data_IF_944798923087
#
_entry.id   IF_944798923087
#
_cell.length_a   1.000
_cell.length_b   1.000
_cell.length_c   1.000
_cell.angle_alpha   90.00
_cell.angle_beta   90.00
_cell.angle_gamma   90.00
#
_symmetry.space_group_name_H-M   'P 1'
#
loop_
_entity.id
_entity.type
_entity.pdbx_description
1 polymer ?
#
# COMPACT_ATOMS: atom_id res chain seq x y z
N UNK A 1 9.35 -2.05 6.94
CA UNK A 1 9.89 -2.73 7.59
C UNK A 1 11.39 -3.63 6.67
N UNK A 2 10.82 -3.94 5.07
CA UNK A 2 11.83 -3.89 4.33
C UNK A 2 13.50 -3.02 4.11
N UNK A 3 12.89 -1.90 4.50
CA UNK A 3 14.50 -1.06 4.70
C UNK A 3 15.64 -1.32 6.03
N UNK A 4 14.57 -2.10 7.11
CA UNK A 4 15.54 -2.32 8.41
C UNK A 4 16.01 -3.43 7.80
N UNK A 5 15.49 -4.52 6.89
CA UNK A 5 16.60 -5.42 6.44
C UNK A 5 17.77 -5.59 5.87
N UNK A 6 17.75 -4.13 4.60
CA UNK A 6 18.94 -3.95 4.34
C UNK A 6 19.63 -2.81 4.69
N UNK A 7 19.07 -2.45 5.92
CA UNK A 7 19.76 -1.24 6.55
C UNK A 7 21.03 -1.70 7.52
N UNK A 8 22.40 -1.55 6.84
CA UNK A 8 23.64 -2.24 7.83
C UNK A 8 23.79 -1.77 9.21
N UNK A 9 23.79 -0.67 9.25
CA UNK A 9 23.60 0.13 11.14
C UNK A 9 23.31 -0.30 11.80
N UNK A 10 21.68 -0.48 11.53
CA UNK A 10 20.55 -1.51 12.36
C UNK A 10 21.22 -2.65 12.75
N UNK A 11 21.10 -3.07 11.39
CA UNK A 11 22.13 -4.70 11.70
C UNK A 11 23.15 -4.72 12.57
N UNK A 12 24.30 -4.19 12.37
CA UNK A 12 25.59 -3.89 13.46
C UNK A 12 24.59 -3.64 14.65
N UNK A 13 23.71 -2.96 14.89
CA UNK A 13 23.63 -2.27 16.51
C UNK A 13 23.12 -3.86 17.10
N UNK A 14 22.21 -4.47 16.18
CA UNK A 14 21.81 -5.77 16.74
C UNK A 14 23.06 -6.75 17.43
N UNK A 15 23.76 -6.91 16.26
CA UNK A 15 25.04 -7.88 16.17
C UNK A 15 26.20 -7.44 17.46
N UNK A 16 26.02 -6.18 17.80
CA UNK A 16 26.71 -5.77 18.58
C UNK A 16 26.45 -5.63 19.91
N UNK A 17 24.87 -6.04 20.24
CA UNK A 17 24.34 -6.36 21.84
C UNK A 17 25.12 -7.12 22.26
N UNK A 18 24.83 -6.63 23.91
CA UNK A 18 25.83 -7.33 24.93
C UNK A 18 25.21 -9.23 24.92
N UNK A 19 23.92 -8.91 24.63
CA UNK A 19 23.34 -10.56 24.49
C UNK A 19 23.98 -10.93 23.29
N UNK A 20 24.41 -10.70 22.22
CA UNK A 20 24.68 -11.38 20.90
C UNK A 20 26.07 -11.54 21.17
N UNK A 21 26.71 -10.21 21.65
CA UNK A 21 28.45 -10.79 21.68
C UNK A 21 29.22 -11.99 23.24
N UNK A 22 28.24 -11.59 23.84
CA UNK A 22 29.07 -12.41 25.22
C UNK A 22 27.14 -12.87 26.20
N UNK A 23 26.58 -14.01 25.36
CA UNK A 23 25.83 -14.37 26.61
C UNK A 23 25.20 -14.75 27.29
N UNK A 24 26.44 -15.34 27.82
CA UNK A 24 26.47 -16.25 28.63
C UNK A 24 26.79 -15.16 30.13
N UNK A 25 27.29 -14.27 30.04
CA UNK A 25 27.57 -13.12 30.93
C UNK A 25 26.38 -12.49 31.61
N UNK A 26 25.04 -12.44 30.58
CA UNK A 26 23.84 -11.91 30.67
C UNK A 26 22.61 -12.98 30.77
N UNK A 27 23.01 -14.23 30.89
CA UNK A 27 22.06 -15.48 31.15
C UNK A 27 20.77 -14.81 31.92
N UNK A 28 20.55 -13.95 33.18
CA UNK A 28 19.63 -14.10 33.94
C UNK A 28 18.86 -12.85 33.02
N UNK A 29 19.54 -12.03 32.73
CA UNK A 29 18.72 -10.70 32.11
C UNK A 29 18.16 -11.36 30.76
N UNK A 30 18.58 -12.37 30.30
CA UNK A 30 18.03 -12.88 28.53
C UNK A 30 16.68 -14.00 29.43
N UNK A 31 17.39 -14.63 30.42
CA UNK A 31 15.74 -15.70 30.72
C UNK A 31 14.80 -14.96 31.42
N UNK A 32 14.91 -13.68 32.24
CA UNK A 32 13.96 -12.65 32.37
C UNK A 32 13.02 -11.63 30.88
N UNK A 33 13.84 -11.92 29.65
CA UNK A 33 13.13 -11.27 28.44
C UNK A 33 13.70 -11.96 27.22
N UNK A 34 13.26 -13.21 27.67
CA UNK A 34 13.57 -14.18 26.64
C UNK A 34 12.92 -13.93 25.13
N UNK A 35 11.50 -13.21 25.29
CA UNK A 35 11.01 -12.75 23.88
C UNK A 35 11.89 -12.20 23.02
N UNK A 36 12.21 -10.79 23.80
CA UNK A 36 13.46 -9.77 23.16
C UNK A 36 14.83 -10.43 22.31
N UNK A 37 15.41 -11.31 23.23
CA UNK A 37 16.49 -11.78 23.04
C UNK A 37 16.14 -12.99 21.58
N UNK A 38 14.77 -13.46 21.84
CA UNK A 38 14.45 -14.38 20.50
C UNK A 38 14.13 -13.75 19.40
N UNK A 39 13.54 -12.15 19.53
CA UNK A 39 13.55 -11.68 18.51
C UNK A 39 14.67 -11.20 17.96
N UNK A 40 15.79 -11.08 18.32
CA UNK A 40 17.18 -10.17 17.93
C UNK A 40 17.76 -11.75 17.27
N UNK A 41 17.74 -12.93 17.28
CA UNK A 41 18.15 -14.17 16.72
C UNK A 41 16.72 -14.58 15.24
N UNK A 42 15.85 -14.40 15.71
CA UNK A 42 15.03 -14.22 14.65
C UNK A 42 15.27 -13.50 13.73
N UNK A 43 15.48 -12.41 13.81
CA UNK A 43 15.47 -11.02 12.61
C UNK A 43 17.16 -11.27 11.82
N UNK A 44 18.04 -11.61 13.19
CA UNK A 44 19.47 -11.54 12.26
C UNK A 44 19.35 -12.92 11.53
N UNK A 45 18.88 -14.28 11.96
CA UNK A 45 18.64 -15.47 11.12
C UNK A 45 17.25 -15.23 9.58
N UNK A 46 16.32 -14.35 9.66
CA UNK A 46 16.02 -13.89 8.26
C UNK A 46 16.78 -13.09 7.21
N UNK A 47 17.82 -12.37 7.62
CA UNK A 47 18.86 -11.94 6.87
C UNK A 47 20.37 -13.17 6.57
N UNK A 48 20.40 -14.14 7.19
CA UNK A 48 21.13 -15.30 6.93
C UNK A 48 22.24 -15.13 7.19
N UNK A 49 22.35 -13.77 8.51
CA UNK A 49 23.23 -12.94 9.62
C UNK A 49 24.22 -14.73 10.28
N UNK A 50 25.26 -14.59 10.38
CA UNK A 50 25.54 -15.91 10.88
C UNK A 50 25.45 -15.90 12.78
N UNK A 51 24.59 -16.44 13.48
CA UNK A 51 24.90 -17.21 14.78
C UNK A 51 25.24 -17.75 15.45
N UNK A 52 26.18 -17.20 16.20
CA UNK A 52 27.31 -17.55 16.65
C UNK A 52 26.86 -19.29 17.31
N UNK A 53 27.48 -19.66 18.22
CA UNK A 53 27.08 -20.93 19.07
C UNK A 53 26.63 -20.89 20.17
N UNK A 54 27.31 -20.39 21.03
CA UNK A 54 26.43 -19.66 21.88
C UNK A 54 25.18 -19.27 22.59
N UNK A 55 24.73 -18.57 21.15
CA UNK A 55 23.29 -18.38 21.13
C UNK A 55 23.04 -19.21 20.78
N UNK A 56 22.99 -20.02 19.59
CA UNK A 56 22.21 -20.98 19.56
C UNK A 56 21.71 -21.81 20.82
N UNK A 57 22.75 -22.34 21.69
CA UNK A 57 22.96 -23.22 22.94
C UNK A 57 22.17 -22.72 23.94
N UNK A 58 21.92 -20.84 24.05
CA UNK A 58 20.55 -20.96 24.99
C UNK A 58 19.44 -21.07 24.45
N UNK A 59 18.98 -20.77 23.12
CA UNK A 59 17.63 -21.38 22.50
C UNK A 59 17.45 -22.49 22.59
N UNK A 60 18.02 -23.67 23.08
CA UNK A 60 18.15 -25.04 23.39
C UNK A 60 18.22 -25.57 21.68
N UNK A 61 19.25 -26.36 21.88
CA UNK A 61 19.97 -27.31 20.43
C UNK A 61 18.88 -28.24 19.42
N UNK A 62 17.28 -27.85 19.70
CA UNK A 62 16.40 -28.78 19.43
C UNK A 62 15.46 -27.82 18.48
N UNK A 63 15.09 -26.57 18.36
CA UNK A 63 14.71 -25.47 17.88
C UNK A 63 14.75 -25.03 16.28
N UNK A 64 14.24 -25.21 15.45
CA UNK A 64 13.98 -24.56 14.08
C UNK A 64 13.56 -23.14 14.77
N UNK A 65 14.50 -22.18 14.33
CA UNK A 65 14.62 -20.29 14.54
C UNK A 65 13.41 -19.98 13.65
N UNK A 66 12.12 -19.82 14.11
CA UNK A 66 11.31 -18.93 13.80
C UNK A 66 11.14 -18.61 12.62
N UNK A 67 10.52 -18.09 11.38
CA UNK A 67 10.28 -17.33 10.43
C UNK A 67 9.75 -15.52 11.00
N UNK A 68 11.07 -14.94 10.47
CA UNK A 68 10.36 -13.40 11.16
C UNK A 68 8.52 -12.85 11.24
N UNK A 69 8.01 -12.90 11.57
CA UNK A 69 6.43 -11.98 11.63
C UNK A 69 6.98 -10.63 12.31
N UNK A 70 5.47 -10.03 12.09
CA UNK A 70 5.27 -8.74 12.24
C UNK A 70 5.56 -8.59 14.01
N UNK A 71 4.79 -9.39 14.79
CA UNK A 71 4.90 -9.80 16.11
C UNK A 71 6.25 -9.39 16.88
N UNK A 72 7.11 -9.99 15.76
CA UNK A 72 8.46 -10.39 16.33
C UNK A 72 9.23 -9.33 16.19
N UNK A 73 8.96 -8.31 15.28
CA UNK A 73 9.32 -6.94 14.64
C UNK A 73 9.03 -6.22 15.91
N UNK A 74 7.92 -6.17 16.46
CA UNK A 74 7.48 -4.97 17.17
C UNK A 74 7.96 -5.50 18.89
N UNK A 75 8.18 -6.69 18.99
CA UNK A 75 8.77 -7.38 20.18
C UNK A 75 10.54 -6.30 20.25
N UNK A 76 11.13 -6.99 18.79
CA UNK A 76 12.48 -5.79 18.92
C UNK A 76 12.49 -4.75 18.59
N UNK A 77 11.80 -3.84 18.22
CA UNK A 77 11.77 -2.50 18.16
C UNK A 77 11.32 -2.41 19.47
N UNK A 78 10.25 -2.29 20.10
CA UNK A 78 9.59 -1.52 20.96
C UNK A 78 10.91 -1.94 22.47
N UNK A 79 11.73 -2.97 21.96
CA UNK A 79 12.74 -2.97 23.14
C UNK A 79 13.43 -2.19 23.02
N UNK A 80 13.85 -2.27 21.81
CA UNK A 80 15.44 -1.34 21.51
C UNK A 80 14.81 0.51 21.41
N UNK A 81 13.84 0.90 21.17
CA UNK A 81 13.48 2.42 21.08
C UNK A 81 13.24 2.51 22.91
N UNK A 82 12.10 1.76 23.11
CA UNK A 82 11.52 2.21 24.46
C UNK A 82 12.49 1.29 25.92
N UNK A 83 12.72 0.61 25.83
CA UNK A 83 13.06 -0.32 26.97
C UNK A 83 14.72 -0.33 27.01
N UNK A 84 15.50 -0.53 26.10
CA UNK A 84 17.23 -1.18 26.34
C UNK A 84 17.83 -0.05 25.43
N UNK A 85 17.44 1.23 25.24
CA UNK A 85 17.76 2.20 24.04
C UNK A 85 19.32 2.31 24.80
N UNK A 86 19.86 2.20 26.27
CA UNK A 86 21.15 2.41 26.89
C UNK A 86 22.23 1.45 25.96
N UNK A 87 21.41 0.56 25.79
CA UNK A 87 22.63 -0.52 24.88
C UNK A 87 23.13 -0.07 23.34
N UNK A 88 22.15 0.87 23.26
CA UNK A 88 22.30 1.06 21.59
C UNK A 88 22.90 2.69 21.18
N UNK A 89 23.43 3.31 22.06
CA UNK A 89 24.24 4.73 22.68
C UNK A 89 25.01 4.96 21.46
N UNK A 90 26.02 3.74 21.10
CA UNK A 90 26.72 4.04 19.48
C UNK A 90 25.95 3.96 18.31
N UNK A 91 24.64 3.70 18.34
CA UNK A 91 23.97 4.15 16.89
C UNK A 91 22.98 4.35 17.46
N UNK A 92 22.55 5.98 18.27
CA UNK A 92 21.97 6.74 18.61
C UNK A 92 20.98 7.27 17.51
N UNK A 93 21.97 8.11 16.68
CA UNK A 93 21.72 8.53 15.66
C UNK A 93 20.01 7.81 14.49
N UNK A 94 20.76 6.61 14.28
CA UNK A 94 19.93 5.35 13.45
C UNK A 94 18.84 5.17 14.31
N UNK A 95 18.84 5.08 15.60
CA UNK A 95 17.63 4.32 16.64
C UNK A 95 16.80 5.56 16.64
N UNK A 96 17.02 6.82 16.69
CA UNK A 96 16.39 7.98 16.91
C UNK A 96 15.67 8.37 14.82
N UNK A 97 16.19 7.81 14.02
CA UNK A 97 15.92 7.96 13.20
C UNK A 97 14.65 7.05 12.75
N UNK A 98 14.96 5.94 12.98
CA UNK A 98 14.10 4.91 12.95
C UNK A 98 13.03 5.04 13.59
N UNK A 99 12.95 5.24 14.75
CA UNK A 99 11.87 6.00 15.63
C UNK A 99 11.02 7.42 15.35
N UNK A 100 11.56 8.07 14.57
CA UNK A 100 10.67 9.25 13.90
C UNK A 100 10.18 8.52 12.51
N UNK A 101 10.55 7.59 12.03
CA UNK A 101 9.82 7.22 11.18
C UNK A 101 8.60 6.15 11.77
N UNK A 102 8.53 5.57 12.71
CA UNK A 102 7.63 4.90 13.20
C UNK A 102 6.53 6.02 13.76
N UNK A 103 7.51 6.87 14.16
CA UNK A 103 6.26 8.04 14.93
C UNK A 103 5.10 8.64 13.52
N UNK A 104 5.96 8.73 12.34
CA UNK A 104 5.08 9.59 11.58
C UNK A 104 4.14 8.34 11.23
N UNK A 105 3.96 7.15 10.97
CA UNK A 105 3.35 6.18 11.09
C UNK A 105 2.39 5.55 12.05
N UNK A 106 2.70 6.32 13.18
CA UNK A 106 1.60 6.31 14.26
C UNK A 106 1.56 4.95 14.67
N UNK A 107 2.98 4.39 14.74
CA UNK A 107 3.45 2.55 15.17
C UNK A 107 3.66 3.18 16.92
N UNK A 108 3.81 3.91 17.18
CA UNK A 108 4.29 4.64 18.66
C UNK A 108 3.40 5.63 19.24
N UNK A 109 2.81 5.38 19.64
CA UNK A 109 1.63 6.71 20.14
C UNK A 109 1.76 6.42 22.07
N UNK A 110 2.30 7.41 22.56
CA UNK A 110 2.06 7.64 24.01
C UNK A 110 2.79 6.57 24.88
N UNK A 111 3.80 6.29 24.55
CA UNK A 111 4.54 5.34 25.31
C UNK A 111 4.00 3.62 24.71
N UNK A 112 3.12 3.76 23.71
CA UNK A 112 2.43 1.84 23.26
C UNK A 112 3.23 1.95 22.19
N UNK A 113 3.73 0.82 21.63
CA UNK A 113 4.71 0.42 20.95
C UNK A 113 3.63 -0.59 20.20
N UNK A 114 2.61 -0.75 18.85
CA UNK A 114 1.94 -1.66 18.05
C UNK A 114 1.62 -1.37 16.64
N UNK A 115 1.93 -2.92 15.95
CA UNK A 115 2.06 -2.36 14.55
C UNK A 115 0.70 -3.39 13.71
N UNK A 116 0.25 -4.21 15.12
CA UNK A 116 -1.28 -4.55 15.01
C UNK A 116 -2.11 -3.96 14.84
N UNK A 117 -2.39 -3.27 16.17
CA UNK A 117 -4.08 -2.19 16.18
C UNK A 117 -3.77 -0.88 15.23
N UNK A 118 -2.85 -0.63 14.65
CA UNK A 118 -2.47 0.67 14.19
C UNK A 118 -3.36 0.63 12.43
N UNK A 119 -4.37 1.08 12.74
CA UNK A 119 -5.11 1.66 11.54
C UNK A 119 -4.87 2.58 10.31
N UNK A 120 -3.78 3.21 10.65
CA UNK A 120 -2.73 3.91 9.61
C UNK A 120 -2.10 2.76 8.87
N UNK A 121 -1.20 1.90 9.74
CA UNK A 121 -0.54 0.95 9.63
C UNK A 121 -1.54 -0.05 8.41
N UNK A 122 -2.45 -0.76 9.16
CA UNK A 122 -3.47 -1.37 8.03
C UNK A 122 -3.45 -0.93 6.92
N UNK A 123 -3.93 0.67 7.25
CA UNK A 123 -4.06 1.41 5.77
C UNK A 123 -2.63 1.32 5.10
N UNK A 124 -1.74 1.20 5.96
CA UNK A 124 -0.17 0.77 4.36
C UNK A 124 -0.25 -0.28 4.22
N UNK A 125 -0.58 -1.41 5.08
CA UNK A 125 -0.66 -2.53 4.03
C UNK A 125 -1.50 -2.68 3.08
N UNK A 126 -2.63 -2.21 3.36
CA UNK A 126 -3.81 -2.30 2.35
C UNK A 126 -3.42 -1.55 0.78
N UNK A 127 -2.61 -0.57 1.20
CA UNK A 127 -1.86 0.13 -0.33
C UNK A 127 -0.62 -0.29 -0.20
N UNK A 128 -0.13 -1.72 -0.46
CA UNK A 128 0.63 -2.67 -0.85
C UNK A 128 1.00 -2.80 -2.07
N UNK A 129 2.36 -2.65 -2.52
CA UNK A 129 2.43 -2.51 -4.44
C UNK A 129 1.88 -3.65 -4.74
N UNK A 130 2.16 -4.75 -4.08
CA UNK A 130 1.93 -6.05 -4.64
C UNK A 130 0.10 -5.92 -4.84
N UNK A 131 -0.88 -5.12 -4.52
CA UNK A 131 -2.46 -5.35 -4.80
C UNK A 131 -2.66 -4.74 -5.95
N UNK A 132 -1.82 -3.31 -6.36
CA UNK A 132 -1.92 -2.80 -7.79
C UNK A 132 -1.00 -3.82 -9.22
N UNK A 133 -0.36 -4.91 -8.24
CA UNK A 133 0.34 -5.62 -9.74
C UNK A 133 -0.52 -6.82 -9.57
N UNK A 134 -0.99 -7.10 -8.40
CA UNK A 134 -2.37 -8.29 -8.48
C UNK A 134 -3.50 -7.89 -9.44
N UNK A 135 -4.09 -6.88 -9.00
CA UNK A 135 -5.39 -6.31 -10.18
C UNK A 135 -4.50 -6.11 -11.44
N UNK A 136 -3.37 -5.53 -11.81
CA UNK A 136 -2.97 -5.55 -12.77
C UNK A 136 -3.19 -7.09 -13.92
N UNK A 137 -2.41 -8.22 -13.11
CA UNK A 137 -2.73 -9.47 -13.82
C UNK A 137 -3.58 -10.16 -13.96
N UNK A 138 -4.66 -9.70 -13.16
CA UNK A 138 -6.04 -10.49 -12.92
C UNK A 138 -6.79 -9.62 -14.66
N UNK A 139 -6.46 -8.36 -14.53
CA UNK A 139 -6.80 -8.05 -15.87
C UNK A 139 -6.34 -8.14 -16.91
N UNK A 140 -5.14 -8.47 -17.04
CA UNK A 140 -4.06 -9.21 -18.35
C UNK A 140 -5.06 -10.21 -18.52
N UNK A 141 -4.58 -11.46 -17.52
CA UNK A 141 -5.59 -13.11 -17.72
C UNK A 141 -6.97 -12.62 -18.25
N UNK A 142 -8.04 -11.93 -17.73
CA UNK A 142 -9.18 -11.43 -17.94
C UNK A 142 -9.33 -10.79 -19.72
N UNK A 143 -8.12 -9.76 -20.36
CA UNK A 143 -8.80 -9.58 -21.10
C UNK A 143 -7.66 -10.65 -22.31
N UNK A 144 -7.10 -11.04 -22.04
CA UNK A 144 -6.23 -12.00 -22.80
C UNK A 144 -7.34 -13.52 -23.25
N UNK A 145 -8.51 -13.57 -22.02
CA UNK A 145 -9.37 -14.51 -22.52
C UNK A 145 -10.93 -13.77 -23.11
N UNK A 146 -11.39 -12.62 -22.79
CA UNK A 146 -12.69 -11.85 -22.90
C UNK A 146 -12.43 -10.96 -23.96
N UNK A 147 -10.98 -10.21 -24.47
CA UNK A 147 -10.83 -9.55 -25.35
C UNK A 147 -12.08 -8.30 -25.20
N UNK A 148 -12.62 -7.93 -26.53
CA UNK A 148 -13.54 -6.65 -26.25
C UNK A 148 -14.72 -7.50 -25.75
N UNK A 149 -15.13 -8.52 -25.09
CA UNK A 149 -16.32 -8.66 -24.12
C UNK A 149 -16.02 -8.34 -22.97
N UNK A 150 -14.69 -8.00 -22.39
CA UNK A 150 -14.41 -7.80 -21.17
C UNK A 150 -15.30 -7.24 -20.79
N UNK A 151 -15.78 -7.15 -19.26
CA UNK A 151 -16.68 -6.44 -18.19
C UNK A 151 -16.30 -6.03 -16.86
N UNK A 152 -15.43 -5.60 -16.59
CA UNK A 152 -15.06 -5.41 -15.21
C UNK A 152 -15.36 -4.41 -14.31
N UNK A 153 -15.60 -4.51 -13.17
CA UNK A 153 -15.77 -3.35 -12.62
C UNK A 153 -14.84 -3.54 -11.11
N UNK A 154 -13.87 -2.69 -10.47
CA UNK A 154 -12.51 -3.13 -9.98
C UNK A 154 -13.04 -1.85 -8.73
N UNK A 155 -13.34 -2.55 -7.01
CA UNK A 155 -13.94 -1.27 -6.29
C UNK A 155 -12.92 -1.41 -5.64
N UNK A 156 -12.83 0.29 -5.11
CA UNK A 156 -11.40 0.94 -3.67
C UNK A 156 -12.72 1.61 -2.97
N UNK A 157 -11.63 1.31 -1.50
CA UNK A 157 -12.41 2.24 -0.44
C UNK A 157 -12.35 4.04 -0.86
N UNK A 158 -10.59 4.56 -1.46
CA UNK A 158 -10.61 5.40 -1.23
C UNK A 158 -10.04 6.03 -3.28
N UNK A 159 -10.81 7.73 -2.82
CA UNK A 159 -10.65 8.46 -4.48
C UNK A 159 -9.45 8.86 -4.37
N UNK A 160 -8.82 9.83 -3.28
CA UNK A 160 -7.68 10.34 -4.21
C UNK A 160 -7.62 11.67 -4.83
N UNK A 161 -8.41 12.27 -4.44
CA UNK A 161 -8.63 13.65 -5.42
C UNK A 161 -7.44 14.09 -5.96
N UNK A 162 -6.72 14.69 -4.83
CA UNK A 162 -5.08 14.95 -5.02
C UNK A 162 -4.57 14.58 -6.25
N UNK A 163 -4.91 13.31 -6.61
CA UNK A 163 -4.47 12.56 -7.93
C UNK A 163 -4.75 13.25 -9.56
N UNK A 164 -6.25 14.18 -9.04
CA UNK A 164 -6.46 14.81 -10.56
C UNK A 164 -5.79 15.80 -10.74
N UNK A 165 -5.05 16.59 -10.34
CA UNK A 165 -3.95 17.84 -10.29
C UNK A 165 -2.95 17.60 -10.55
N UNK A 166 -2.05 16.77 -10.23
CA UNK A 166 -0.34 16.11 -10.36
C UNK A 166 -0.27 14.60 -11.06
N UNK A 167 1.02 15.05 -11.72
CA UNK A 167 1.24 13.72 -12.50
C UNK A 167 1.90 12.95 -11.76
N UNK A 168 2.52 13.28 -10.36
CA UNK A 168 3.24 12.58 -9.52
C UNK A 168 2.47 11.75 -8.63
N UNK A 169 1.59 10.69 -8.71
CA UNK A 169 1.00 10.02 -8.29
C UNK A 169 1.75 8.56 -7.55
N UNK A 170 2.05 8.99 -6.32
CA UNK A 170 2.72 7.61 -5.44
C UNK A 170 1.79 6.90 -5.78
N UNK A 171 2.62 5.43 -6.53
CA UNK A 171 2.24 4.18 -6.65
C UNK A 171 2.31 3.34 -5.47
N UNK A 172 2.58 4.15 -4.01
CA UNK A 172 2.73 3.01 -2.92
C UNK A 172 1.27 3.11 -2.45
N UNK A 173 0.23 3.90 -2.50
CA UNK A 173 -0.83 4.18 -1.87
C UNK A 173 -2.02 3.63 -2.99
N UNK A 174 -2.91 2.79 -2.49
CA UNK A 174 -3.95 2.23 -3.01
C UNK A 174 -5.41 2.98 -3.35
N UNK A 175 -5.95 3.25 -4.62
CA UNK A 175 -6.87 4.38 -4.37
C UNK A 175 -7.20 4.53 -5.96
N UNK A 176 -8.24 4.78 -6.33
CA UNK A 176 -9.29 4.76 -7.54
C UNK A 176 -7.95 5.49 -8.53
N UNK A 177 -7.52 6.62 -8.50
CA UNK A 177 -6.38 7.09 -9.40
C UNK A 177 -5.15 6.18 -9.50
N UNK A 178 -4.55 6.00 -8.78
CA UNK A 178 -3.09 4.65 -8.48
C UNK A 178 -3.67 3.58 -9.33
N UNK A 179 -4.88 3.03 -9.20
CA UNK A 179 -5.45 1.92 -9.83
C UNK A 179 -5.41 2.48 -11.13
N UNK A 180 -6.08 3.04 -11.86
CA UNK A 180 -6.35 4.02 -12.87
C UNK A 180 -4.91 3.99 -14.18
N UNK A 181 -4.19 4.57 -13.04
CA UNK A 181 -2.71 5.17 -13.90
C UNK A 181 -2.04 3.42 -14.26
N UNK A 182 -1.91 3.06 -13.11
CA UNK A 182 -1.50 1.70 -13.41
C UNK A 182 -1.92 0.82 -14.64
N UNK A 183 -3.00 0.62 -14.77
CA UNK A 183 -3.92 -0.15 -15.88
C UNK A 183 -3.92 0.56 -16.78
N UNK A 184 -3.80 1.98 -17.34
CA UNK A 184 -3.54 2.89 -18.21
C UNK A 184 -1.73 2.70 -18.57
N UNK A 185 -1.08 2.44 -18.03
CA UNK A 185 0.41 2.44 -18.44
C UNK A 185 0.18 0.80 -19.04
N UNK A 186 -0.14 -0.20 -18.35
CA UNK A 186 -0.07 -1.28 -18.90
C UNK A 186 -0.81 -1.77 -19.83
N UNK A 187 -2.05 -1.32 -20.11
CA UNK A 187 -3.27 -2.08 -20.78
C UNK A 187 -3.50 -0.83 -21.98
N UNK A 188 -2.89 -0.26 -22.45
CA UNK A 188 -3.72 1.35 -23.32
C UNK A 188 -4.43 1.31 -24.11
N UNK A 189 -4.86 -0.40 -24.63
CA UNK A 189 -6.15 -0.54 -25.89
C UNK A 189 -6.97 -0.68 -24.91
N UNK A 190 -6.76 -1.06 -23.26
CA UNK A 190 -8.42 -0.84 -22.92
C UNK A 190 -9.29 0.08 -22.54
N UNK A 191 -10.78 0.29 -22.76
CA UNK A 191 -11.11 1.65 -22.41
C UNK A 191 -11.42 1.46 -21.07
N UNK A 192 -11.16 2.66 -20.04
CA UNK A 192 -11.20 2.20 -18.44
C UNK A 192 -12.40 3.57 -18.25
N UNK A 193 -12.84 3.46 -17.05
CA UNK A 193 -13.47 4.94 -16.64
C UNK A 193 -13.32 4.52 -14.92
N UNK A 194 -13.56 6.06 -14.96
CA UNK A 194 -13.53 5.93 -13.08
C UNK A 194 -15.18 6.56 -12.89
N UNK A 195 -15.85 5.82 -11.86
CA UNK A 195 -17.00 5.90 -11.83
C UNK A 195 -17.23 6.56 -9.87
N UNK A 196 -17.32 7.46 -9.54
CA UNK A 196 -17.41 7.32 -8.17
C UNK A 196 -18.24 8.51 -8.05
N UNK A 197 -18.83 8.62 -6.05
CA UNK A 197 -20.06 9.69 -5.71
C UNK A 197 -19.51 10.87 -6.32
N UNK A 198 -18.08 11.50 -6.55
CA UNK A 198 -17.58 12.69 -6.75
C UNK A 198 -17.00 12.67 -8.25
N UNK A 199 -16.56 12.49 -8.21
CA UNK A 199 -15.32 11.90 -9.79
C UNK A 199 -15.97 10.94 -11.19
N UNK A 200 -16.05 11.31 -12.31
CA UNK A 200 -16.37 10.52 -13.70
C UNK A 200 -15.49 11.16 -14.36
N UNK A 201 -14.07 9.60 -14.41
CA UNK A 201 -13.38 10.20 -16.05
C UNK A 201 -13.81 9.38 -16.94
N UNK A 202 -13.81 9.38 -17.98
CA UNK A 202 -14.59 8.70 -19.42
C UNK A 202 -13.05 9.00 -19.74
N UNK A 203 -12.84 7.48 -21.57
CA UNK A 203 -12.56 7.75 -22.57
C UNK A 203 -12.45 9.43 -23.29
N UNK A 204 -11.42 10.42 -23.70
CA UNK A 204 -12.05 11.50 -24.61
C UNK A 204 -12.84 10.94 -26.37
N UNK A 205 -13.04 9.65 -26.89
CA UNK A 205 -13.02 9.46 -27.62
C UNK A 205 -14.91 9.45 -27.53
N UNK A 206 -15.56 9.14 -26.16
CA UNK A 206 -17.27 8.97 -25.90
C UNK A 206 -17.84 10.17 -25.66
N UNK A 207 -16.46 11.22 -25.54
CA UNK A 207 -17.67 12.54 -25.31
C UNK A 207 -18.95 12.95 -26.45
N UNK A 208 -18.33 12.69 -27.26
CA UNK A 208 -19.79 13.10 -28.31
C UNK A 208 -20.85 11.89 -27.98
N UNK A 209 -20.83 11.07 -27.43
CA UNK A 209 -21.56 9.46 -27.47
C UNK A 209 -22.67 10.17 -25.76
N UNK A 210 -21.50 10.69 -24.83
CA UNK A 210 -22.48 12.00 -23.86
C UNK A 210 -23.44 12.72 -24.17
N UNK A 211 -22.74 13.38 -24.89
CA UNK A 211 -23.81 14.53 -25.05
C UNK A 211 -25.16 13.91 -26.15
N UNK A 212 -24.96 12.86 -27.02
CA UNK A 212 -26.08 12.64 -28.02
C UNK A 212 -26.80 11.75 -26.91
N UNK A 213 -26.48 10.76 -26.19
CA UNK A 213 -27.26 10.19 -25.01
C UNK A 213 -28.09 11.18 -23.55
N UNK A 214 -27.06 12.34 -23.90
CA UNK A 214 -27.99 13.33 -23.23
C UNK A 214 -29.06 13.89 -23.59
N UNK A 215 -29.04 14.59 -25.21
CA UNK A 215 -30.26 14.82 -26.06
C UNK A 215 -31.40 14.03 -26.28
N UNK A 216 -31.06 12.55 -26.31
CA UNK A 216 -31.86 11.24 -26.13
C UNK A 216 -32.83 10.84 -24.64
N UNK A 217 -32.21 11.88 -23.69
CA UNK A 217 -32.72 11.90 -22.38
C UNK A 217 -33.10 13.02 -22.07
N UNK A 218 -33.60 13.81 -22.27
CA UNK A 218 -34.06 14.83 -21.90
C UNK A 218 -33.16 15.83 -21.19
N UNK A 219 -31.33 15.68 -20.90
CA UNK A 219 -30.50 16.57 -19.73
C UNK A 219 -29.86 17.76 -20.83
N UNK A 220 -29.96 18.44 -19.44
CA UNK A 220 -29.68 19.87 -20.32
C UNK A 220 -27.79 19.98 -20.77
N UNK A 221 -27.26 19.72 -21.96
CA UNK A 221 -25.81 19.54 -21.78
C UNK A 221 -25.00 20.59 -21.20
N UNK A 222 -25.44 21.51 -20.71
CA UNK A 222 -25.03 22.68 -20.28
C UNK A 222 -24.57 22.09 -18.58
N UNK A 223 -25.26 21.54 -18.37
CA UNK A 223 -24.56 20.94 -17.25
C UNK A 223 -23.72 19.46 -16.56
N UNK A 224 -23.26 19.68 -17.99
CA UNK A 224 -22.31 18.48 -18.37
C UNK A 224 -20.87 19.27 -19.13
N UNK A 225 -19.85 19.11 -18.70
CA UNK A 225 -18.83 19.73 -18.62
C UNK A 225 -17.57 18.84 -18.66
N UNK A 226 -16.54 18.95 -19.86
CA UNK A 226 -15.11 17.97 -19.84
C UNK A 226 -14.16 18.45 -19.81
N UNK A 227 -13.44 18.43 -18.89
CA UNK A 227 -12.35 19.28 -18.51
C UNK A 227 -11.42 18.01 -18.94
N UNK A 228 -9.86 18.46 -18.93
CA UNK A 228 -8.75 17.54 -19.56
C UNK A 228 -8.32 17.31 -18.29
N UNK A 229 -7.39 16.24 -18.23
CA UNK A 229 -6.82 15.29 -17.52
C UNK A 229 -5.59 15.54 -17.65
N UNK A 230 -4.57 15.43 -16.16
CA UNK A 230 -3.23 15.78 -16.33
C UNK A 230 -2.36 14.59 -16.86
N UNK A 231 -2.91 13.91 -16.18
CA UNK A 231 -2.27 11.96 -15.82
C UNK A 231 -2.68 11.87 -17.96
N UNK A 232 -3.42 11.58 -18.44
CA UNK A 232 -3.64 11.68 -20.17
C UNK A 232 -4.97 12.32 -20.63
N UNK A 233 -4.19 12.75 -22.15
CA UNK A 233 -5.19 13.67 -23.02
C UNK A 233 -6.02 12.58 -23.60
N UNK A 234 -5.82 11.63 -23.58
CA UNK A 234 -6.66 10.46 -24.22
C UNK A 234 -7.85 10.22 -23.31
N UNK A 235 -7.98 11.01 -21.93
CA UNK A 235 -9.04 10.62 -20.90
C UNK A 235 -9.29 12.04 -20.48
N UNK A 236 -11.09 12.13 -20.01
CA UNK A 236 -11.70 13.21 -19.98
C UNK A 236 -11.73 13.55 -18.39
N UNK A 237 -12.23 14.15 -17.48
CA UNK A 237 -13.34 14.26 -16.49
C UNK A 237 -14.32 14.71 -16.57
N UNK A 238 -15.42 14.04 -16.43
CA UNK A 238 -16.49 15.08 -16.61
C UNK A 238 -17.15 15.75 -15.12
N UNK A 239 -17.10 16.57 -15.38
CA UNK A 239 -17.72 17.74 -14.44
C UNK A 239 -19.69 17.97 -14.64
N UNK A 240 -20.10 17.28 -13.75
CA UNK A 240 -21.73 17.22 -14.18
C UNK A 240 -22.31 17.86 -12.32
N UNK A 241 -23.51 18.99 -12.89
CA UNK A 241 -24.15 19.56 -11.81
C UNK A 241 -25.18 18.45 -11.64
N UNK A 242 -24.70 18.15 -9.54
CA UNK A 242 -25.52 17.60 -9.03
C UNK A 242 -27.26 17.38 -9.08
N UNK A 243 -28.24 18.07 -10.47
CA UNK A 243 -29.39 17.40 -10.88
C UNK A 243 -29.23 16.45 -11.76
N UNK A 244 -28.28 16.62 -12.51
CA UNK A 244 -28.10 15.60 -13.18
C UNK A 244 -27.36 14.15 -13.15
N UNK A 245 -27.02 13.90 -12.34
CA UNK A 245 -25.79 13.29 -11.69
C UNK A 245 -25.86 11.66 -11.72
N UNK A 246 -27.05 11.45 -11.27
CA UNK A 246 -27.37 9.89 -11.23
C UNK A 246 -28.22 9.61 -13.14
N UNK A 247 -28.62 10.65 -13.79
CA UNK A 247 -28.86 10.30 -14.49
C UNK A 247 -27.42 10.16 -15.74
N UNK A 248 -26.56 10.98 -15.61
CA UNK A 248 -25.23 10.66 -16.33
C UNK A 248 -24.33 9.44 -16.14
N UNK A 249 -24.60 9.50 -14.56
CA UNK A 249 -24.30 7.78 -13.88
C UNK A 249 -25.08 6.81 -14.72
N UNK A 250 -25.92 6.91 -14.95
CA UNK A 250 -26.96 5.72 -15.77
C UNK A 250 -26.31 5.46 -17.05
N UNK A 251 -26.02 6.72 -18.21
CA UNK A 251 -25.63 7.02 -19.39
C UNK A 251 -24.06 6.09 -19.17
N UNK A 252 -23.34 6.40 -18.51
CA UNK A 252 -21.66 5.97 -18.45
C UNK A 252 -21.88 4.42 -18.08
N UNK A 253 -22.90 4.20 -17.33
CA UNK A 253 -22.90 2.60 -16.77
C UNK A 253 -23.84 1.43 -18.32
N UNK A 254 -24.83 2.45 -19.16
CA UNK A 254 -24.99 2.08 -20.50
C UNK A 254 -23.81 2.15 -21.26
N UNK A 255 -22.89 2.85 -21.75
CA UNK A 255 -22.11 2.75 -22.28
C UNK A 255 -21.12 1.32 -22.04
N UNK A 256 -20.74 1.51 -20.50
CA UNK A 256 -20.02 0.08 -20.37
C UNK A 256 -20.52 -1.42 -20.49
N UNK A 257 -22.31 -1.23 -20.46
CA UNK A 257 -22.67 -2.29 -20.67
C UNK A 257 -22.80 -2.81 -22.49
N UNK A 258 -22.72 -2.02 -23.28
CA UNK A 258 -22.47 -1.67 -24.72
C UNK A 258 -21.10 -2.35 -25.06
N UNK A 259 -20.07 -2.09 -23.95
CA UNK A 259 -19.03 -2.47 -24.55
C UNK A 259 -17.91 -1.07 -24.93
N UNK A 260 -18.36 -0.16 -24.59
CA UNK A 260 -17.27 1.20 -25.03
C UNK A 260 -16.84 1.43 -24.37
N UNK A 261 -17.37 1.31 -22.89
CA UNK A 261 -15.99 1.36 -21.57
C UNK A 261 -16.30 -0.60 -21.31
N UNK A 262 -14.84 -1.10 -21.06
CA UNK A 262 -14.44 -1.91 -20.74
C UNK A 262 -14.30 -2.46 -19.09
N UNK A 263 -13.48 -1.05 -18.17
CA UNK A 263 -13.26 -1.50 -16.84
C UNK A 263 -13.48 -0.59 -16.31
N UNK A 264 -14.49 -0.25 -15.61
CA UNK A 264 -15.08 0.84 -14.17
C UNK A 264 -14.47 0.57 -12.98
N UNK A 265 -13.64 2.15 -12.48
CA UNK A 265 -12.70 1.84 -11.00
C UNK A 265 -13.88 2.44 -10.37
N UNK A 266 -14.03 1.95 -9.55
CA UNK A 266 -15.33 2.98 -8.49
C UNK A 266 -14.68 2.47 -7.11
N UNK A 267 -15.55 3.49 -6.33
CA UNK A 267 -15.36 3.03 -4.69
C UNK A 267 -16.86 2.55 -4.73
N UNK A 268 -17.27 1.64 -3.36
CA UNK A 268 -18.31 1.49 -2.50
C UNK A 268 -19.13 2.45 -2.33
#
# INVERSE_FOLDING_TARGET
LDDLKTNQTFINAIKNHPYMKTPYNYESEILENVEYYSSMIIFLNSLQEPINKENREILGHKNTIPKLTIEWMEILLKNIILIDRKNYLNYEDEILNIEKELNKIGVIEKNTFSFSENKTLEKYFINSIGKLDSISKIVDIEYESLKEKLRMVILTDFIRKEYLETDNIETNKMGVFPIFKSLLNKNPEINLAVLTGSVFVIPSKLQKNIYNMCEENNIDKRKVKFKNLIISDKYVQVAISDSVRNKVMNLISKLFAEGKIQIIIGTK
#
